data_IF_977815503275
#
_entry.id   IF_977815503275
#
_cell.length_a   1.000
_cell.length_b   1.000
_cell.length_c   1.000
_cell.angle_alpha   90.00
_cell.angle_beta   90.00
_cell.angle_gamma   90.00
#
_symmetry.space_group_name_H-M   'P 1'
#
loop_
_entity.id
_entity.type
_entity.pdbx_description
1 polymer ?
#
# COMPACT_ATOMS: atom_id res chain seq x y z
N UNK A 1 30.21 -15.53 -11.29
CA UNK A 1 31.16 -15.93 -10.14
C UNK A 1 31.95 -17.07 -9.98
N UNK A 2 31.00 -18.22 -10.81
CA UNK A 2 31.76 -18.98 -11.31
C UNK A 2 32.81 -19.50 -12.02
N UNK A 3 32.82 -18.34 -13.19
CA UNK A 3 33.72 -18.45 -14.36
C UNK A 3 35.14 -17.12 -13.87
N UNK A 4 34.82 -16.60 -12.74
CA UNK A 4 36.53 -16.38 -12.09
C UNK A 4 36.69 -16.95 -10.96
N UNK A 5 35.93 -18.42 -10.81
CA UNK A 5 36.65 -18.98 -9.78
C UNK A 5 35.96 -19.21 -8.39
N UNK A 6 34.93 -17.86 -7.97
CA UNK A 6 34.82 -17.58 -6.55
C UNK A 6 33.56 -18.47 -5.95
N UNK A 7 32.74 -19.06 -7.22
CA UNK A 7 31.51 -19.87 -6.36
C UNK A 7 32.05 -21.33 -7.27
N UNK A 8 31.89 -22.76 -6.93
CA UNK A 8 31.53 -23.69 -7.78
C UNK A 8 29.92 -24.31 -8.45
N UNK A 9 29.45 -23.48 -8.14
CA UNK A 9 27.98 -23.91 -8.41
C UNK A 9 27.35 -23.26 -9.67
N UNK A 10 26.57 -24.00 -10.50
CA UNK A 10 26.47 -23.73 -12.10
C UNK A 10 25.31 -23.26 -11.82
N UNK A 11 24.17 -23.13 -11.26
CA UNK A 11 23.03 -22.50 -11.03
C UNK A 11 23.06 -22.01 -9.53
N UNK A 12 22.15 -20.78 -9.41
CA UNK A 12 21.97 -20.19 -8.18
C UNK A 12 20.82 -20.83 -7.37
N UNK A 13 20.22 -21.22 -7.82
CA UNK A 13 18.67 -21.88 -7.07
C UNK A 13 18.30 -23.55 -7.61
N UNK A 14 18.15 -24.43 -6.93
CA UNK A 14 17.53 -25.80 -7.30
C UNK A 14 16.06 -25.65 -7.28
N UNK A 15 15.28 -24.86 -6.33
CA UNK A 15 13.83 -24.73 -6.37
C UNK A 15 13.46 -23.55 -5.88
N UNK A 16 12.35 -23.33 -6.93
CA UNK A 16 11.93 -21.17 -6.71
C UNK A 16 10.33 -21.61 -6.25
N UNK A 17 10.02 -21.26 -5.22
CA UNK A 17 8.83 -20.52 -4.80
C UNK A 17 8.52 -19.58 -5.19
N UNK A 18 7.45 -18.67 -5.93
CA UNK A 18 6.92 -17.81 -6.16
C UNK A 18 5.58 -17.07 -5.12
N UNK A 19 6.02 -16.41 -4.08
CA UNK A 19 5.34 -16.48 -3.30
C UNK A 19 4.12 -15.25 -4.56
N UNK A 20 2.56 -15.41 -3.97
CA UNK A 20 1.69 -14.14 -4.56
C UNK A 20 1.84 -13.02 -3.52
N UNK A 21 1.44 -11.60 -4.11
CA UNK A 21 1.53 -10.71 -3.74
C UNK A 21 0.30 -10.33 -2.72
N UNK A 22 0.54 -9.54 -1.52
CA UNK A 22 -0.25 -8.91 -0.85
C UNK A 22 -0.79 -7.99 -1.08
N UNK A 23 -2.57 -7.97 -0.69
CA UNK A 23 -2.94 -6.72 -1.50
C UNK A 23 -3.83 -5.99 0.09
N UNK A 24 -4.19 -4.47 -0.83
CA UNK A 24 -4.56 -3.77 0.88
C UNK A 24 -5.36 -2.77 -0.36
N UNK A 25 -6.13 -1.84 0.43
CA UNK A 25 -7.11 -1.01 -0.63
C UNK A 25 -6.06 0.49 -0.34
N UNK A 26 -6.58 1.06 -1.54
CA UNK A 26 -6.19 2.55 -2.03
C UNK A 26 -6.58 3.03 -1.56
N UNK A 27 -5.80 4.17 -1.15
CA UNK A 27 -6.94 5.66 -0.93
C UNK A 27 -6.18 6.55 -1.69
N UNK A 28 -6.80 7.79 -1.96
CA UNK A 28 -5.89 8.67 -2.51
C UNK A 28 -6.72 10.21 -2.79
N UNK A 29 -6.31 11.40 -2.64
CA UNK A 29 -6.45 12.78 -3.19
C UNK A 29 -6.05 13.41 -4.11
N UNK A 30 -6.27 14.29 -5.12
CA UNK A 30 -5.02 14.76 -6.09
C UNK A 30 -5.40 16.36 -5.49
N UNK A 31 -4.05 16.92 -5.12
CA UNK A 31 -3.73 18.21 -4.72
C UNK A 31 -4.06 19.24 -6.18
N UNK A 32 -4.33 21.12 -5.61
CA UNK A 32 -4.25 21.59 -6.22
C UNK A 32 -3.06 21.90 -6.64
N UNK A 33 -1.82 21.10 -6.92
CA UNK A 33 -0.54 21.09 -7.74
C UNK A 33 -0.89 19.74 -8.70
N UNK A 34 -1.95 19.24 -8.75
CA UNK A 34 -2.07 18.06 -9.47
C UNK A 34 -1.76 16.83 -9.29
N UNK A 35 -0.84 16.79 -8.05
CA UNK A 35 -0.35 15.72 -7.38
C UNK A 35 -0.93 14.68 -6.34
N UNK A 36 -1.18 13.22 -6.99
CA UNK A 36 -1.99 12.44 -5.72
C UNK A 36 -1.19 12.09 -4.75
N UNK A 37 -1.92 12.78 -3.84
CA UNK A 37 -1.22 12.03 -2.57
C UNK A 37 -2.26 10.72 -1.71
N UNK A 38 -1.24 9.77 -1.64
CA UNK A 38 -1.94 8.18 -0.86
C UNK A 38 -1.85 8.50 0.49
N UNK A 39 -2.75 7.92 1.21
CA UNK A 39 -3.12 7.69 2.22
C UNK A 39 -3.06 5.79 2.98
N UNK A 40 -2.75 5.47 4.11
CA UNK A 40 -2.73 4.86 4.66
C UNK A 40 -4.29 4.20 5.07
N UNK A 41 -4.09 3.14 5.01
CA UNK A 41 -5.94 2.53 5.10
C UNK A 41 -6.16 2.60 6.45
N UNK A 42 -5.06 2.80 7.64
CA UNK A 42 -5.51 2.55 9.13
C UNK A 42 -5.97 4.15 9.19
N UNK A 43 -5.33 5.29 8.63
CA UNK A 43 -5.40 6.56 8.56
C UNK A 43 -7.58 7.08 8.35
N UNK A 44 -7.76 6.11 6.92
CA UNK A 44 -9.67 5.84 7.03
C UNK A 44 -9.95 5.85 7.49
N UNK A 45 -11.08 6.69 7.39
CA UNK A 45 -12.57 6.17 7.81
C UNK A 45 -13.62 6.06 6.79
N UNK A 46 -14.75 5.54 6.77
CA UNK A 46 -15.34 5.55 6.13
C UNK A 46 -17.21 5.71 6.69
N UNK A 47 -18.17 6.56 5.88
CA UNK A 47 -19.33 6.89 6.33
C UNK A 47 -19.90 6.88 5.70
N UNK A 48 -21.25 6.97 5.53
CA UNK A 48 -22.36 7.12 4.31
C UNK A 48 -23.51 8.43 4.05
N UNK A 49 -23.61 9.07 3.62
CA UNK A 49 -24.05 10.21 3.45
C UNK A 49 -25.63 9.94 3.59
N UNK A 50 -26.36 11.12 3.16
CA UNK A 50 -28.03 10.72 3.17
C UNK A 50 -28.08 10.04 2.10
N UNK A 51 -27.83 9.81 1.01
CA UNK A 51 -28.22 8.94 0.14
C UNK A 51 -28.02 7.67 -0.08
N UNK A 52 -27.16 7.14 1.46
CA UNK A 52 -26.67 5.85 1.20
C UNK A 52 -25.24 5.02 0.58
N UNK A 53 -24.98 6.06 0.23
CA UNK A 53 -23.63 6.57 -0.59
C UNK A 53 -22.20 6.17 0.27
N UNK A 54 -21.12 5.98 0.10
CA UNK A 54 -20.35 5.49 0.71
C UNK A 54 -19.10 7.16 0.79
N UNK A 55 -18.54 7.24 1.37
CA UNK A 55 -17.77 8.30 1.76
C UNK A 55 -16.08 7.90 2.16
N UNK A 56 -15.39 8.60 1.92
CA UNK A 56 -13.83 7.96 2.45
C UNK A 56 -12.86 9.27 2.68
N UNK A 57 -13.01 9.60 4.21
CA UNK A 57 -12.10 10.74 4.98
C UNK A 57 -10.97 9.85 5.30
N UNK A 58 -9.82 10.75 4.91
CA UNK A 58 -8.45 10.61 5.45
C UNK A 58 -8.39 11.49 6.45
N UNK A 59 -7.24 11.14 7.88
CA UNK A 59 -6.95 12.20 8.74
C UNK A 59 -5.57 12.43 8.17
N UNK A 60 -5.21 14.01 8.06
CA UNK A 60 -3.92 14.64 7.87
C UNK A 60 -2.80 14.43 9.19
N UNK A 61 -1.37 14.81 8.79
CA UNK A 61 -0.61 14.98 10.05
C UNK A 61 -0.78 16.22 10.60
N UNK A 62 -2.09 16.90 10.04
CA UNK A 62 -1.86 18.59 10.70
C UNK A 62 -2.88 18.11 11.37
N UNK A 63 -4.31 17.23 11.51
CA UNK A 63 -5.00 16.35 12.39
C UNK A 63 -6.48 17.09 11.51
N UNK A 64 -6.79 17.52 10.15
CA UNK A 64 -7.53 17.48 9.40
C UNK A 64 -8.14 16.52 8.39
N UNK A 65 -9.49 16.90 8.38
CA UNK A 65 -10.16 15.65 7.69
C UNK A 65 -10.00 16.01 6.05
N UNK A 66 -9.77 15.12 5.41
CA UNK A 66 -9.78 15.28 4.16
C UNK A 66 -10.64 14.14 3.18
N UNK A 67 -11.39 14.86 2.20
CA UNK A 67 -12.55 13.61 1.71
C UNK A 67 -11.23 12.60 0.10
N UNK A 68 -11.33 11.43 0.37
CA UNK A 68 -10.21 10.47 -0.59
C UNK A 68 -11.32 9.69 -1.86
N UNK A 69 -10.67 9.58 -2.39
CA UNK A 69 -10.86 8.86 -3.61
C UNK A 69 -10.51 7.11 -3.12
N UNK A 70 -11.28 6.15 -3.08
CA UNK A 70 -11.06 4.91 -3.14
C UNK A 70 -10.57 4.34 -4.73
N UNK A 71 -9.55 4.02 -4.56
CA UNK A 71 -8.66 3.21 -5.72
C UNK A 71 -8.99 1.55 -6.16
N UNK A 72 -9.78 0.98 -4.60
CA UNK A 72 -9.92 -0.27 -4.40
C UNK A 72 -8.37 -1.10 -4.07
N UNK A 73 -8.19 -2.76 -4.23
CA UNK A 73 -7.61 -3.75 -3.89
C UNK A 73 -6.05 -3.35 -4.85
N UNK A 74 -4.90 -3.40 -4.76
CA UNK A 74 -3.49 -3.25 -4.87
C UNK A 74 -2.73 -3.82 -4.13
N UNK A 75 -1.50 -3.84 -4.95
CA UNK A 75 -0.45 -4.60 -4.19
C UNK A 75 0.07 -3.99 -3.32
N UNK A 76 0.61 -4.14 -1.87
CA UNK A 76 0.86 -3.38 -0.90
C UNK A 76 2.32 -2.83 -1.26
N UNK A 77 2.51 -1.59 -1.60
CA UNK A 77 3.55 -1.09 -1.84
C UNK A 77 3.79 0.52 -1.18
N UNK A 78 4.78 1.04 -0.91
CA UNK A 78 5.55 2.24 -0.71
C UNK A 78 4.98 3.61 -1.03
N UNK A 79 4.58 3.51 -2.29
CA UNK A 79 4.55 4.15 -3.39
C UNK A 79 2.87 4.79 -3.34
N UNK A 80 1.97 3.80 -2.95
CA UNK A 80 0.03 3.58 -2.47
C UNK A 80 0.12 3.78 -1.32
N UNK A 81 1.30 3.71 -0.27
CA UNK A 81 1.14 4.01 1.01
C UNK A 81 0.07 3.13 2.14
N UNK A 82 -0.17 1.95 1.18
CA UNK A 82 -1.04 0.61 1.79
C UNK A 82 -0.42 -0.89 2.43
N UNK A 83 0.65 0.07 2.80
CA UNK A 83 1.65 -0.84 3.75
C UNK A 83 0.55 -1.72 5.17
N UNK A 84 1.00 -2.49 5.61
CA UNK A 84 0.63 -2.54 6.91
C UNK A 84 1.96 -3.19 7.94
N UNK A 85 1.93 -2.17 9.13
CA UNK A 85 3.06 -2.91 9.52
C UNK A 85 3.49 -4.19 10.55
N UNK A 86 3.98 -4.86 10.20
CA UNK A 86 4.07 -6.22 10.94
C UNK A 86 4.27 -6.33 12.30
N UNK A 87 4.54 -5.29 12.66
CA UNK A 87 4.27 -5.44 14.43
C UNK A 87 3.82 -4.83 15.05
N UNK A 88 2.94 -4.05 14.57
CA UNK A 88 1.46 -3.39 14.80
C UNK A 88 0.63 -4.59 14.94
N UNK A 89 0.29 -6.20 13.97
CA UNK A 89 -0.52 -7.27 13.94
C UNK A 89 -0.30 -7.75 15.36
N UNK A 90 0.98 -8.12 15.68
CA UNK A 90 1.92 -9.29 16.73
C UNK A 90 1.37 -8.81 17.74
N UNK A 91 1.60 -7.61 18.18
CA UNK A 91 1.33 -7.04 19.82
C UNK A 91 0.02 -7.09 20.87
#
# INVERSE_FOLDING_TARGET
MRDIGLVSAGEPFTDLLTQGMVLNHIYSCTGADGRRRYFNPADVSARRDANGAEIFEARTREGETVRVEYGGLGKMSKSENNGVDPEGLVA
#
